data_IF_072545219630
#
_entry.id   IF_072545219630
#
_cell.length_a   1.000
_cell.length_b   1.000
_cell.length_c   1.000
_cell.angle_alpha   90.00
_cell.angle_beta   90.00
_cell.angle_gamma   90.00
#
_symmetry.space_group_name_H-M   'P 1'
#
loop_
_entity.id
_entity.type
_entity.pdbx_description
1 polymer ?
#
# COMPACT_ATOMS: atom_id res chain seq x y z
N UNK A 1 -16.04 9.89 10.42
CA UNK A 1 -16.01 11.10 9.25
C UNK A 1 -14.80 12.11 8.85
N UNK A 2 -14.16 11.94 7.79
CA UNK A 2 -12.98 13.00 7.72
C UNK A 2 -13.24 13.97 6.44
N UNK A 3 -13.36 15.00 6.48
CA UNK A 3 -13.59 15.99 5.22
C UNK A 3 -12.17 16.21 4.08
N UNK A 4 -12.79 15.63 2.76
CA UNK A 4 -11.73 15.87 1.92
C UNK A 4 -12.04 16.82 0.93
N UNK A 5 -10.73 17.48 0.13
CA UNK A 5 -11.27 18.08 -1.00
C UNK A 5 -11.11 17.40 -2.58
N UNK A 6 -12.21 17.95 -3.25
CA UNK A 6 -11.71 17.17 -4.70
C UNK A 6 -10.88 18.01 -5.50
N UNK A 7 -9.92 17.99 -6.32
CA UNK A 7 -9.51 18.97 -7.30
C UNK A 7 -10.56 20.17 -8.08
N UNK A 8 -11.66 19.43 -8.03
CA UNK A 8 -12.52 20.87 -8.55
C UNK A 8 -13.09 21.65 -7.58
N UNK A 9 -12.41 21.31 -6.34
CA UNK A 9 -12.81 22.52 -5.04
C UNK A 9 -14.12 21.93 -3.95
N UNK A 10 -14.96 21.47 -4.98
CA UNK A 10 -16.23 20.29 -3.77
C UNK A 10 -15.32 19.47 -2.31
N UNK A 11 -15.78 19.66 -1.45
CA UNK A 11 -15.80 18.67 -0.41
C UNK A 11 -16.73 17.47 -0.03
N UNK A 12 -16.27 16.47 -0.03
CA UNK A 12 -16.66 15.69 0.40
C UNK A 12 -16.18 14.87 1.62
N UNK A 13 -17.53 13.64 2.46
CA UNK A 13 -16.99 13.37 3.85
C UNK A 13 -16.27 11.90 3.58
N UNK A 14 -15.64 11.34 3.92
CA UNK A 14 -15.03 10.12 3.50
C UNK A 14 -15.26 8.88 5.20
N UNK A 15 -15.61 7.62 5.24
CA UNK A 15 -15.34 6.69 6.54
C UNK A 15 -14.02 6.63 6.81
N UNK A 16 -13.35 7.28 7.48
CA UNK A 16 -11.81 6.52 7.85
C UNK A 16 -11.51 5.18 8.21
N UNK A 17 -12.63 4.66 8.82
CA UNK A 17 -12.12 3.33 9.41
C UNK A 17 -12.33 2.22 7.68
N UNK A 18 -12.91 2.78 6.45
CA UNK A 18 -13.23 1.87 5.40
C UNK A 18 -11.93 2.07 4.20
N UNK A 19 -11.09 2.80 4.79
CA UNK A 19 -9.73 2.77 4.20
C UNK A 19 -8.85 1.82 4.12
N UNK A 20 -8.36 1.34 2.93
CA UNK A 20 -7.78 0.28 2.98
C UNK A 20 -6.02 0.52 2.70
N UNK A 21 -5.77 1.89 2.32
CA UNK A 21 -4.52 2.03 1.41
C UNK A 21 -4.66 3.91 1.09
N UNK A 22 -3.36 4.36 1.47
CA UNK A 22 -3.12 6.02 1.37
C UNK A 22 -1.60 5.93 0.61
N UNK A 23 -1.61 7.26 -0.52
CA UNK A 23 -0.24 7.11 -1.01
C UNK A 23 -0.30 8.59 -1.89
N UNK A 24 0.43 9.38 -1.62
CA UNK A 24 0.90 10.36 -3.08
C UNK A 24 0.30 10.23 -4.65
N UNK A 25 -0.36 10.72 -5.49
CA UNK A 25 -0.53 10.37 -6.11
C UNK A 25 0.42 10.62 -7.45
N UNK A 26 0.60 9.70 -8.60
CA UNK A 26 1.38 9.85 -8.98
C UNK A 26 1.39 11.28 -10.49
N UNK A 27 1.92 11.94 -10.53
CA UNK A 27 2.01 13.03 -11.24
C UNK A 27 1.76 12.83 -12.88
N UNK A 28 2.32 11.07 -13.56
CA UNK A 28 2.30 11.22 -14.72
C UNK A 28 0.87 10.19 -15.05
N UNK A 29 0.12 9.97 -13.84
CA UNK A 29 -1.20 9.06 -13.87
C UNK A 29 -2.16 10.20 -14.60
N UNK A 30 -2.30 11.53 -13.79
CA UNK A 30 -3.03 12.51 -14.94
C UNK A 30 -2.87 13.51 -14.05
N UNK A 31 -2.26 14.99 -14.44
CA UNK A 31 -2.19 16.35 -13.95
C UNK A 31 -3.44 16.99 -13.29
N UNK A 32 -4.27 16.20 -13.56
CA UNK A 32 -5.82 16.32 -13.37
C UNK A 32 -6.65 16.06 -12.21
N UNK A 33 -5.52 14.91 -11.45
CA UNK A 33 -5.49 14.39 -9.93
C UNK A 33 -5.16 15.48 -8.96
N UNK A 34 -5.46 14.77 -8.11
CA UNK A 34 -5.71 15.53 -6.19
C UNK A 34 -3.57 14.98 -6.36
N UNK A 35 -3.37 15.59 -4.59
CA UNK A 35 -2.22 15.24 -4.58
C UNK A 35 -2.39 13.38 -3.47
N UNK A 36 -3.20 13.12 -3.47
CA UNK A 36 -3.29 12.28 -2.45
C UNK A 36 -4.37 10.64 -3.27
N UNK A 37 -4.18 9.41 -3.30
CA UNK A 37 -4.70 8.30 -3.73
C UNK A 37 -5.37 8.21 -2.56
N UNK A 38 -6.55 7.92 -2.52
CA UNK A 38 -7.15 7.01 -1.04
C UNK A 38 -7.67 5.82 -1.83
N UNK A 39 -7.38 4.36 -1.42
CA UNK A 39 -7.95 3.07 -2.03
C UNK A 39 -8.62 2.90 -0.60
N UNK A 40 -10.22 2.84 -0.82
CA UNK A 40 -11.31 2.14 0.04
C UNK A 40 -12.53 1.27 -0.68
N UNK A 41 -13.70 1.29 -0.47
CA UNK A 41 -14.61 0.74 -1.39
C UNK A 41 -14.29 1.62 -3.03
N UNK A 42 -13.60 2.10 -3.05
CA UNK A 42 -13.49 2.93 -4.47
C UNK A 42 -12.13 4.00 -4.30
N UNK A 43 -11.23 4.47 -5.68
CA UNK A 43 -10.12 5.65 -5.45
C UNK A 43 -10.94 6.48 -5.63
N UNK A 44 -9.93 7.29 -4.35
CA UNK A 44 -10.11 8.52 -4.06
C UNK A 44 -9.30 9.99 -4.46
N UNK A 45 -9.09 10.99 -5.28
CA UNK A 45 -8.26 11.69 -5.34
C UNK A 45 -8.95 13.07 -4.78
N UNK A 46 -7.57 13.37 -3.86
CA UNK A 46 -8.02 14.55 -2.90
C UNK A 46 -7.08 15.48 -3.03
N UNK A 47 -6.80 16.50 -2.32
CA UNK A 47 -6.06 17.96 -2.83
C UNK A 47 -5.21 17.92 -1.71
N UNK A 48 -5.33 17.44 0.00
CA UNK A 48 -5.04 16.80 0.77
C UNK A 48 -3.27 15.97 0.42
N UNK A 49 -2.42 16.63 1.41
CA UNK A 49 -0.90 15.81 1.07
C UNK A 49 -0.98 14.43 1.94
N UNK A 50 -0.88 13.58 1.61
CA UNK A 50 -1.29 12.24 1.74
C UNK A 50 -0.78 12.09 3.28
N UNK A 51 0.07 12.26 4.02
CA UNK A 51 0.46 12.78 5.24
C UNK A 51 -0.02 13.57 6.14
N UNK A 52 -1.15 14.18 5.88
CA UNK A 52 -2.14 15.00 6.70
C UNK A 52 -3.74 14.61 5.94
N UNK A 53 -3.82 13.23 5.34
CA UNK A 53 -4.52 12.32 5.31
C UNK A 53 -4.80 11.53 5.85
N UNK A 54 -3.49 10.74 6.13
CA UNK A 54 -3.58 9.68 7.00
C UNK A 54 -3.21 9.68 8.29
N UNK A 55 -2.81 11.35 8.96
CA UNK A 55 -2.98 11.43 10.25
C UNK A 55 -4.25 11.58 10.19
N UNK A 56 -4.98 11.89 9.46
CA UNK A 56 -7.00 11.98 9.55
C UNK A 56 -7.61 10.72 10.01
N UNK A 57 -6.79 10.11 8.89
CA UNK A 57 -7.45 8.62 9.10
C UNK A 57 -7.17 8.07 9.88
N UNK A 58 -5.80 7.98 10.55
CA UNK A 58 -5.87 6.95 11.47
C UNK A 58 -6.47 7.57 12.92
N UNK A 59 -6.86 8.46 13.22
CA UNK A 59 -8.16 8.81 14.57
C UNK A 59 -9.39 8.11 14.58
N UNK A 60 -9.78 7.66 13.21
CA UNK A 60 -10.70 6.55 13.07
C UNK A 60 -10.38 4.83 12.85
N UNK A 61 -8.99 5.36 11.84
CA UNK A 61 -8.05 3.76 12.02
C UNK A 61 -6.70 3.42 12.71
N UNK A 62 -6.75 3.00 13.69
CA UNK A 62 -5.59 2.98 14.45
C UNK A 62 -4.60 1.87 14.27
N UNK A 63 -5.18 0.90 13.14
CA UNK A 63 -4.50 0.08 12.32
C UNK A 63 -3.63 0.52 11.07
N UNK A 64 -3.67 1.86 10.76
CA UNK A 64 -3.13 2.56 10.09
C UNK A 64 -1.77 2.29 10.12
N UNK A 65 -0.82 2.08 9.49
CA UNK A 65 0.81 2.05 9.44
C UNK A 65 1.44 2.26 8.02
N UNK A 66 2.42 3.26 8.30
CA UNK A 66 2.91 3.65 6.95
C UNK A 66 4.36 2.74 7.31
N UNK A 67 4.73 1.99 5.94
CA UNK A 67 5.36 1.17 5.13
C UNK A 67 6.28 2.02 3.79
N UNK A 68 6.84 1.72 3.48
CA UNK A 68 8.08 2.21 2.49
C UNK A 68 7.77 1.51 1.31
N UNK A 69 7.25 2.40 -0.02
CA UNK A 69 7.70 1.54 -1.23
C UNK A 69 8.51 1.88 -1.92
N UNK A 70 8.83 0.95 -2.56
CA UNK A 70 10.31 0.26 -3.50
C UNK A 70 11.27 1.67 -3.23
N UNK A 71 10.58 2.84 -3.75
CA UNK A 71 11.35 3.42 -3.91
C UNK A 71 11.66 5.29 -3.24
N UNK A 72 11.08 4.27 -1.88
CA UNK A 72 11.37 5.26 -0.68
C UNK A 72 9.93 6.11 -0.42
N UNK A 73 9.01 6.69 -1.30
CA UNK A 73 8.18 7.16 -0.81
C UNK A 73 7.10 6.52 0.62
N UNK A 74 6.36 6.94 1.07
CA UNK A 74 5.58 6.39 1.90
C UNK A 74 4.39 5.96 1.65
N UNK A 75 3.87 4.49 1.78
CA UNK A 75 2.06 3.88 1.92
C UNK A 75 1.75 3.77 3.19
N UNK A 76 0.64 4.14 3.59
CA UNK A 76 -0.28 3.84 4.61
C UNK A 76 -0.80 2.63 4.69
N UNK A 77 -1.35 2.02 5.29
CA UNK A 77 -2.10 0.85 5.20
C UNK A 77 -2.76 0.14 5.73
N UNK A 78 -3.73 -0.14 5.79
CA UNK A 78 -4.79 -0.75 6.67
C UNK A 78 -4.19 -1.89 7.29
N UNK A 79 -3.13 -2.63 8.00
CA UNK A 79 -2.73 -3.65 8.48
C UNK A 79 -3.30 -4.67 9.05
N UNK A 80 -4.70 -4.34 9.39
CA UNK A 80 -5.68 -5.53 9.93
C UNK A 80 -6.49 -5.73 9.26
N UNK A 81 -6.46 -5.21 7.84
CA UNK A 81 -7.23 -5.87 6.91
C UNK A 81 -5.98 -6.49 5.43
N UNK A 82 -5.28 -6.43 6.30
CA UNK A 82 -3.87 -6.99 5.34
C UNK A 82 -3.26 -8.73 5.29
N UNK A 83 -2.87 -9.40 4.57
CA UNK A 83 -2.50 -10.52 4.63
C UNK A 83 -1.04 -10.46 4.12
N UNK A 84 -0.02 -11.15 4.89
CA UNK A 84 1.62 -11.38 4.98
C UNK A 84 2.53 -12.04 5.88
N UNK A 85 3.79 -11.89 5.93
CA UNK A 85 4.70 -11.31 4.54
C UNK A 85 4.28 -12.36 3.71
N UNK A 86 4.67 -11.78 2.30
CA UNK A 86 4.08 -12.33 0.95
C UNK A 86 5.80 -12.78 0.52
N UNK A 87 6.18 -13.92 -0.35
CA UNK A 87 7.60 -13.46 -0.72
C UNK A 87 7.73 -12.83 -1.60
N UNK A 88 9.00 -11.95 -2.05
CA UNK A 88 9.49 -11.41 -3.13
C UNK A 88 10.48 -11.73 -3.62
N UNK A 89 10.62 -12.20 -5.70
CA UNK A 89 11.36 -12.97 -5.67
C UNK A 89 12.92 -11.82 -5.69
N UNK A 90 14.21 -12.49 -5.43
CA UNK A 90 15.01 -11.57 -5.43
C UNK A 90 15.19 -10.84 -6.82
N UNK A 91 15.17 -9.68 -6.28
CA UNK A 91 15.46 -8.59 -7.89
C UNK A 91 16.19 -7.33 -6.99
N UNK A 92 16.53 -6.30 -8.06
CA UNK A 92 17.62 -5.24 -7.57
C UNK A 92 16.10 -3.99 -7.61
N UNK A 93 15.36 -4.26 -7.11
CA UNK A 93 14.36 -2.88 -6.90
C UNK A 93 14.09 -2.28 -5.55
N UNK A 94 15.32 -2.80 -4.90
CA UNK A 94 15.22 -2.18 -3.35
C UNK A 94 13.86 -3.06 -2.46
N UNK A 95 12.95 -3.98 -2.89
CA UNK A 95 11.75 -4.84 -2.69
C UNK A 95 12.56 -5.49 -1.33
N UNK A 96 11.88 -5.60 -0.53
CA UNK A 96 12.32 -6.87 0.87
C UNK A 96 11.20 -7.69 0.67
N UNK A 97 9.53 -7.28 0.61
CA UNK A 97 8.85 -7.81 1.17
C UNK A 97 7.90 -7.37 0.46
N UNK A 98 6.13 -8.03 0.26
CA UNK A 98 5.06 -8.09 0.15
C UNK A 98 4.09 -8.27 1.00
N UNK A 99 3.06 -7.87 0.69
CA UNK A 99 1.64 -8.19 1.56
C UNK A 99 0.28 -8.36 0.42
N UNK A 100 -0.79 -8.19 0.55
CA UNK A 100 -2.01 -8.41 -0.11
C UNK A 100 -3.08 -7.92 1.00
N UNK A 101 -3.33 -6.49 0.42
CA UNK A 101 -4.45 -5.75 1.07
C UNK A 101 -5.70 -5.42 0.09
N UNK A 102 -7.01 -5.47 0.30
CA UNK A 102 -7.47 -5.63 -0.71
C UNK A 102 -7.95 -5.86 -1.90
N UNK A 103 -7.62 -7.10 -1.98
CA UNK A 103 -7.28 -8.19 -3.00
C UNK A 103 -6.23 -7.98 -3.86
N UNK A 104 -5.12 -6.88 -3.63
CA UNK A 104 -3.84 -6.57 -4.54
C UNK A 104 -2.76 -7.10 -3.96
N UNK A 105 -1.79 -6.38 -4.18
CA UNK A 105 -0.02 -6.65 -3.60
C UNK A 105 0.15 -5.58 -3.91
N UNK A 106 1.14 -5.24 -2.57
CA UNK A 106 1.47 -4.06 -2.16
C UNK A 106 2.86 -4.48 -2.10
N UNK A 107 4.14 -4.24 -2.62
CA UNK A 107 5.53 -4.12 -2.18
C UNK A 107 6.34 -3.31 -1.34
N UNK A 108 6.94 -3.40 -0.66
CA UNK A 108 7.50 -2.59 0.75
C UNK A 108 9.18 -2.83 0.51
N UNK A 109 10.30 -2.22 1.12
CA UNK A 109 11.30 -1.80 1.36
C UNK A 109 11.51 -2.55 2.82
N UNK A 110 10.29 -2.87 4.00
CA UNK A 110 10.60 -3.78 5.08
C UNK A 110 10.52 -5.01 4.67
N UNK A 111 11.54 -5.65 5.81
CA UNK A 111 11.25 -7.12 5.83
C UNK A 111 10.54 -8.09 5.67
N UNK A 112 10.39 -9.09 5.45
CA UNK A 112 9.05 -10.19 6.06
C UNK A 112 9.17 -10.16 6.93
N UNK A 113 10.04 -10.39 8.25
CA UNK A 113 9.97 -9.92 9.32
C UNK A 113 8.92 -8.67 10.17
N UNK A 114 9.39 -7.35 9.57
CA UNK A 114 9.16 -6.57 9.98
C UNK A 114 7.40 -6.24 9.24
N UNK A 115 7.10 -6.84 7.96
CA UNK A 115 6.40 -6.70 7.54
C UNK A 115 5.05 -7.73 8.51
N UNK A 116 5.42 -8.70 8.70
CA UNK A 116 4.70 -9.69 9.71
C UNK A 116 4.53 -9.17 11.15
N UNK A 117 5.43 -8.76 11.84
CA UNK A 117 5.26 -7.91 13.16
C UNK A 117 4.20 -6.67 12.92
N UNK A 118 3.81 -6.16 11.98
CA UNK A 118 3.15 -4.91 12.06
C UNK A 118 1.37 -5.76 11.88
N UNK A 119 1.54 -6.78 10.80
CA UNK A 119 0.29 -7.18 10.57
C UNK A 119 -0.03 -8.25 11.68
N UNK A 120 0.83 -8.48 12.63
CA UNK A 120 0.36 -9.20 13.67
C UNK A 120 0.04 -8.10 15.28
N UNK A 121 0.98 -6.97 15.11
CA UNK A 121 0.55 -6.01 16.00
C UNK A 121 -1.13 -5.61 15.90
N UNK A 122 -1.25 -5.99 14.62
CA UNK A 122 -2.91 -4.91 13.66
C UNK A 122 -3.80 -6.00 13.94
N UNK A 123 -3.92 -7.28 14.25
CA UNK A 123 -4.39 -8.11 14.44
C UNK A 123 -4.76 -8.88 12.79
N UNK A 124 -4.30 -8.62 12.00
CA UNK A 124 -4.27 -8.92 10.85
C UNK A 124 -3.63 -10.71 10.13
N UNK A 125 -4.05 -10.63 8.83
CA UNK A 125 -3.75 -12.64 8.30
C UNK A 125 -1.97 -12.47 8.20
N UNK A 126 -1.69 -12.96 9.28
CA UNK A 126 -0.30 -13.35 9.80
C UNK A 126 -0.07 -14.56 8.68
N UNK A 127 1.08 -14.17 7.56
CA UNK A 127 1.58 -15.47 6.64
C UNK A 127 3.19 -16.17 7.24
N UNK A 128 3.49 -17.14 7.09
CA UNK A 128 4.40 -17.87 7.52
C UNK A 128 5.46 -16.60 6.75
N UNK A 129 6.68 -16.80 7.72
CA UNK A 129 8.16 -16.43 7.06
C UNK A 129 8.44 -16.98 5.79
N UNK A 130 8.69 -16.54 4.32
CA UNK A 130 9.39 -17.35 3.50
C UNK A 130 11.00 -17.20 3.96
N UNK A 131 11.49 -18.50 4.15
CA UNK A 131 12.64 -18.73 3.72
C UNK A 131 13.24 -19.62 2.60
N UNK A 132 14.29 -20.04 1.99
CA UNK A 132 15.10 -20.00 1.21
C UNK A 132 14.23 -21.54 0.62
N UNK A 133 13.83 -22.45 1.28
CA UNK A 133 12.94 -23.36 1.48
C UNK A 133 11.48 -23.62 0.41
N UNK A 134 10.87 -22.04 0.18
CA UNK A 134 9.92 -21.41 0.02
C UNK A 134 10.38 -21.80 -2.06
N UNK A 135 11.42 -21.19 -2.12
CA UNK A 135 12.00 -21.36 -3.60
C UNK A 135 12.31 -22.84 -4.33
N UNK A 136 12.56 -23.69 -3.43
CA UNK A 136 12.69 -25.18 -3.87
C UNK A 136 11.39 -25.93 -3.41
N UNK A 137 10.69 -25.29 -3.43
CA UNK A 137 8.88 -26.25 -4.03
C UNK A 137 8.52 -26.34 -5.51
N UNK A 138 7.46 -27.18 -5.50
CA UNK A 138 7.21 -26.89 -7.36
C UNK A 138 6.54 -25.74 -7.55
N UNK A 139 6.91 -25.53 -8.82
CA UNK A 139 6.04 -24.40 -9.48
C UNK A 139 4.63 -24.51 -9.48
N UNK A 140 3.45 -25.32 -9.23
CA UNK A 140 2.38 -25.40 -9.06
C UNK A 140 2.01 -24.91 -7.26
N UNK A 141 3.16 -25.20 -6.52
CA UNK A 141 2.80 -24.89 -4.98
C UNK A 141 3.36 -23.17 -5.10
N UNK A 142 4.50 -23.42 -5.68
CA UNK A 142 4.59 -21.31 -5.65
C UNK A 142 3.58 -20.76 -6.55
N UNK A 143 3.04 -20.72 -7.60
CA UNK A 143 1.76 -20.54 -8.18
C UNK A 143 0.61 -20.00 -7.39
N UNK A 144 0.46 -21.27 -6.65
CA UNK A 144 -0.51 -21.36 -5.89
C UNK A 144 -1.06 -20.20 -4.86
N UNK A 145 0.36 -20.27 -4.16
CA UNK A 145 0.63 -19.55 -3.12
C UNK A 145 0.73 -17.94 -3.62
N UNK A 146 1.15 -17.91 -4.63
CA UNK A 146 0.85 -16.24 -5.01
C UNK A 146 0.46 -15.47 -5.41
N UNK A 147 -0.72 -16.60 -6.36
CA UNK A 147 -1.78 -16.25 -7.08
C UNK A 147 -1.42 -15.46 -8.28
N UNK A 148 -2.56 -15.32 -8.70
CA UNK A 148 -2.42 -14.09 -10.39
C UNK A 148 -3.05 -12.85 -9.52
N UNK A 149 -2.34 -12.27 -7.97
CA UNK A 149 -2.41 -11.61 -7.52
C UNK A 149 -2.12 -10.02 -7.69
N UNK A 150 -3.09 -8.96 -8.34
CA UNK A 150 -3.26 -7.43 -9.32
C UNK A 150 -1.98 -7.20 -8.25
N UNK A 151 -0.76 -6.34 -8.72
CA UNK A 151 -0.26 -5.15 -8.21
C UNK A 151 -1.09 -3.62 -8.02
N UNK A 152 -0.99 -3.64 -6.63
CA UNK A 152 -0.95 -1.91 -6.46
C UNK A 152 -0.51 -1.25 -7.06
N UNK A 153 0.61 -1.01 -7.50
CA UNK A 153 1.73 -0.06 -8.33
C UNK A 153 2.50 -1.24 -8.93
N UNK A 154 2.30 -1.14 -9.99
CA UNK A 154 3.09 -1.97 -11.09
C UNK A 154 4.51 -1.45 -11.62
N UNK A 155 4.32 -0.43 -11.19
CA UNK A 155 5.92 0.72 -11.35
C UNK A 155 6.51 1.22 -10.07
N UNK A 156 6.26 0.24 -9.14
CA UNK A 156 6.84 0.41 -7.78
C UNK A 156 6.92 1.46 -6.92
N UNK A 157 5.74 2.57 -7.38
CA UNK A 157 5.93 3.51 -6.56
C UNK A 157 7.06 4.75 -6.63
N UNK A 158 7.51 4.62 -8.46
CA UNK A 158 8.46 5.76 -8.74
C UNK A 158 7.74 6.74 -9.08
N UNK A 159 8.20 8.01 -7.98
CA UNK A 159 7.85 9.72 -8.16
C UNK A 159 8.48 10.00 -9.52
N UNK A 160 7.76 10.18 -10.41
CA UNK A 160 8.21 11.28 -11.78
C UNK A 160 8.66 12.59 -11.57
N UNK A 161 10.07 12.32 -11.67
CA UNK A 161 10.84 14.03 -11.96
C UNK A 161 9.72 15.32 -12.14
N UNK A 162 9.75 15.98 -11.27
CA UNK A 162 8.85 17.42 -11.02
C UNK A 162 8.80 17.89 -12.45
N UNK A 163 7.75 18.61 -13.03
CA UNK A 163 7.68 18.78 -14.38
C UNK A 163 8.79 20.21 -14.73
N UNK A 164 10.14 20.43 -14.99
CA UNK A 164 10.79 21.25 -14.94
C UNK A 164 10.10 22.69 -15.55
N UNK A 165 10.09 23.55 -13.80
CA UNK A 165 9.81 24.59 -14.20
C UNK A 165 10.45 25.64 -15.45
#
# INVERSE_FOLDING_TARGET
MIKLTRKSGNSFELDGATVLRIRKTRASADPDLGNTLINASQEFFVMEEASAVAAAVEIELPTLHAFTQPYGAPVWVDARSAAGPMPVAPNADGMNSAFDVGGKRQYVRETHQQVRDVIQAAHGDVQPIPDDTFWSQSVEAIKNFLGDVEDWDPDRGVVDPAPST
#
